data_IF_665710735534
#
_entry.id   IF_665710735534
#
_cell.length_a   1.000
_cell.length_b   1.000
_cell.length_c   1.000
_cell.angle_alpha   90.00
_cell.angle_beta   90.00
_cell.angle_gamma   90.00
#
_symmetry.space_group_name_H-M   'P 1'
#
loop_
_entity.id
_entity.type
_entity.pdbx_description
1 polymer ?
#
# COMPACT_ATOMS: atom_id res chain seq x y z
N UNK A 1 5.78 -42.55 22.58
CA UNK A 1 5.75 -41.20 21.81
C UNK A 1 5.18 -41.32 20.93
N UNK A 2 3.92 -40.34 20.88
CA UNK A 2 3.27 -40.03 19.52
C UNK A 2 3.78 -39.68 18.30
N UNK A 3 3.84 -40.00 17.28
CA UNK A 3 4.53 -39.98 16.06
C UNK A 3 3.89 -38.17 15.62
N UNK A 4 5.01 -37.90 15.17
CA UNK A 4 4.60 -36.14 14.47
C UNK A 4 4.14 -36.05 13.46
N UNK A 5 3.33 -35.06 13.31
CA UNK A 5 1.74 -34.66 12.54
C UNK A 5 1.74 -33.69 11.87
N UNK A 6 1.76 -33.36 10.57
CA UNK A 6 1.80 -31.58 10.21
C UNK A 6 0.88 -31.08 10.70
N UNK A 7 0.13 -31.03 11.13
CA UNK A 7 -1.04 -30.45 12.38
C UNK A 7 -0.21 -30.15 13.44
N UNK A 8 0.60 -30.48 14.13
CA UNK A 8 1.65 -30.62 15.11
C UNK A 8 2.08 -29.19 14.61
N UNK A 9 2.80 -29.20 13.44
CA UNK A 9 3.95 -28.33 12.88
C UNK A 9 2.72 -26.81 12.74
N UNK A 10 1.98 -27.09 11.96
CA UNK A 10 0.98 -25.98 11.75
C UNK A 10 0.13 -24.68 13.36
N UNK A 11 0.00 -26.10 14.08
CA UNK A 11 0.03 -25.57 15.58
C UNK A 11 1.07 -24.65 16.34
N UNK A 12 2.30 -25.48 16.30
CA UNK A 12 3.37 -25.35 16.99
C UNK A 12 4.07 -23.68 16.11
N UNK A 13 4.06 -23.65 15.12
CA UNK A 13 3.99 -21.91 13.97
C UNK A 13 3.08 -21.45 13.92
N UNK A 14 2.10 -21.50 14.33
CA UNK A 14 1.13 -20.94 14.54
C UNK A 14 0.73 -20.10 12.93
N UNK A 15 1.28 -21.07 11.74
CA UNK A 15 1.05 -21.30 10.58
C UNK A 15 -0.96 -20.11 10.36
N UNK A 16 -1.38 -20.97 10.60
CA UNK A 16 -3.06 -20.35 10.18
C UNK A 16 -3.40 -18.73 11.03
N UNK A 17 -2.69 -19.00 11.84
CA UNK A 17 -3.05 -17.17 12.55
C UNK A 17 -2.09 -16.34 11.57
N UNK A 18 -0.44 -16.63 11.40
CA UNK A 18 -0.05 -15.22 10.62
C UNK A 18 -0.23 -15.67 9.07
N UNK A 19 -0.31 -16.68 8.94
CA UNK A 19 -0.33 -16.80 6.98
C UNK A 19 -1.67 -16.81 6.76
N UNK A 20 -2.38 -16.33 7.32
CA UNK A 20 -4.25 -15.09 7.05
C UNK A 20 -4.72 -15.96 5.75
N UNK A 21 -4.47 -17.68 5.52
CA UNK A 21 -4.87 -18.35 4.62
C UNK A 21 -4.08 -18.55 3.40
N UNK A 22 -3.02 -17.65 3.15
CA UNK A 22 -2.25 -17.59 1.83
C UNK A 22 -0.77 -18.50 1.99
N UNK A 23 -0.60 -19.27 3.11
CA UNK A 23 0.41 -19.92 4.06
C UNK A 23 -0.21 -21.22 4.82
N UNK A 24 0.35 -22.03 4.33
CA UNK A 24 -0.22 -23.80 4.76
C UNK A 24 1.05 -24.47 4.72
N UNK A 25 0.93 -25.99 5.08
CA UNK A 25 1.49 -27.02 4.72
C UNK A 25 1.47 -28.52 4.00
N UNK A 26 2.06 -28.85 3.18
CA UNK A 26 1.69 -29.62 2.30
C UNK A 26 2.36 -31.18 2.92
N UNK A 27 1.54 -32.36 2.05
CA UNK A 27 1.86 -33.58 2.73
C UNK A 27 3.09 -34.21 2.71
N UNK A 28 4.08 -33.41 2.03
CA UNK A 28 5.51 -32.92 2.41
C UNK A 28 6.47 -32.55 3.18
N UNK A 29 5.30 -32.21 4.32
CA UNK A 29 5.68 -31.14 5.06
C UNK A 29 6.59 -29.89 4.42
N UNK A 30 6.09 -29.60 3.59
CA UNK A 30 6.57 -28.18 2.90
C UNK A 30 5.79 -27.56 3.33
N UNK A 31 6.27 -25.78 3.19
CA UNK A 31 5.36 -24.68 3.70
C UNK A 31 5.06 -24.51 2.28
N UNK A 32 4.11 -23.95 1.59
CA UNK A 32 3.15 -23.59 0.62
C UNK A 32 2.55 -22.51 0.58
N UNK A 33 2.75 -21.50 -0.56
CA UNK A 33 1.72 -20.58 -0.28
C UNK A 33 0.83 -20.30 -1.40
N UNK A 34 -0.44 -19.86 -1.33
CA UNK A 34 -1.56 -19.88 -2.62
C UNK A 34 -2.16 -18.26 -2.78
N UNK A 35 -1.53 -17.96 -3.34
CA UNK A 35 -1.52 -16.35 -3.57
C UNK A 35 -2.78 -15.68 -3.94
N UNK A 36 -3.54 -16.21 -4.91
CA UNK A 36 -4.84 -15.70 -5.21
C UNK A 36 -6.06 -16.45 -4.47
N UNK A 37 -5.66 -17.97 -3.71
CA UNK A 37 -6.37 -18.69 -3.38
C UNK A 37 -7.50 -19.33 -4.11
N UNK A 38 -7.05 -19.87 -5.70
CA UNK A 38 -7.57 -20.35 -6.47
C UNK A 38 -7.52 -22.03 -6.30
N UNK A 39 -6.92 -22.27 -5.40
CA UNK A 39 -6.24 -23.69 -5.52
C UNK A 39 -4.89 -24.00 -6.42
N UNK A 40 -4.38 -22.83 -6.16
CA UNK A 40 -3.17 -23.19 -7.34
C UNK A 40 -2.04 -22.86 -6.10
N UNK A 41 -0.93 -23.47 -5.74
CA UNK A 41 -0.33 -23.41 -4.74
C UNK A 41 1.03 -23.77 -4.94
N UNK A 42 2.03 -22.61 -4.37
CA UNK A 42 3.94 -22.77 -4.92
C UNK A 42 4.49 -23.48 -3.08
N UNK A 43 5.09 -24.49 -3.46
CA UNK A 43 5.78 -25.47 -2.56
C UNK A 43 7.20 -24.75 -2.77
N UNK A 44 7.61 -23.96 -1.49
CA UNK A 44 8.77 -23.05 -1.75
C UNK A 44 9.70 -23.61 -1.36
N UNK A 45 9.85 -24.86 -0.86
CA UNK A 45 11.30 -25.82 -0.79
C UNK A 45 11.51 -26.29 -2.04
N UNK A 46 10.59 -26.32 -3.52
CA UNK A 46 10.84 -26.85 -3.99
C UNK A 46 10.77 -25.45 -5.45
N UNK A 47 10.53 -24.62 -5.05
CA UNK A 47 11.16 -22.90 -5.42
C UNK A 47 12.18 -22.53 -5.28
N UNK A 48 12.75 -22.56 -3.62
CA UNK A 48 14.43 -22.77 -3.19
C UNK A 48 15.29 -23.58 -4.15
N UNK A 49 15.20 -24.97 -4.17
CA UNK A 49 15.79 -25.76 -4.92
C UNK A 49 16.13 -25.82 -6.31
N UNK A 50 14.74 -24.93 -6.86
CA UNK A 50 15.44 -24.64 -8.24
C UNK A 50 15.99 -23.52 -8.64
N UNK A 51 15.39 -22.23 -7.67
CA UNK A 51 16.53 -21.00 -7.79
C UNK A 51 17.82 -21.55 -7.35
N UNK A 52 18.04 -22.57 -6.26
CA UNK A 52 19.82 -22.93 -6.58
C UNK A 52 20.42 -24.01 -7.38
N UNK A 53 19.44 -24.41 -8.25
CA UNK A 53 20.20 -25.01 -9.59
C UNK A 53 20.14 -23.93 -10.63
N UNK A 54 19.58 -22.90 -10.61
CA UNK A 54 20.19 -21.92 -11.15
C UNK A 54 21.15 -20.51 -10.86
N UNK A 55 21.87 -21.21 -9.49
CA UNK A 55 23.23 -20.31 -9.24
C UNK A 55 22.46 -19.45 -8.10
N UNK A 56 21.31 -19.45 -7.92
CA UNK A 56 20.36 -18.33 -7.28
C UNK A 56 20.67 -18.76 -5.61
N UNK A 57 21.81 -18.11 -4.75
CA UNK A 57 22.03 -18.58 -3.41
C UNK A 57 21.46 -17.90 -2.79
N UNK A 58 21.09 -18.34 -1.43
CA UNK A 58 20.78 -17.57 0.30
C UNK A 58 21.57 -16.92 0.60
N UNK A 59 21.16 -15.91 1.45
CA UNK A 59 19.94 -16.15 1.36
C UNK A 59 19.40 -15.23 0.47
N UNK A 60 17.54 -15.56 -0.02
CA UNK A 60 16.67 -15.15 -0.65
C UNK A 60 15.35 -14.34 -0.37
N UNK A 61 15.13 -13.07 -0.91
CA UNK A 61 13.86 -12.76 -0.42
C UNK A 61 12.75 -12.81 -1.86
N UNK A 62 11.39 -13.45 -1.11
CA UNK A 62 10.88 -14.01 -2.48
C UNK A 62 9.56 -13.33 -2.18
N UNK A 63 8.69 -12.56 -2.87
CA UNK A 63 7.52 -11.73 -3.01
C UNK A 63 6.66 -12.37 -3.71
N UNK A 64 5.18 -12.64 -3.42
CA UNK A 64 4.46 -12.92 -4.10
C UNK A 64 3.37 -11.33 -4.08
N UNK A 65 3.14 -10.30 -5.53
CA UNK A 65 2.53 -9.72 -5.71
C UNK A 65 0.66 -9.83 -5.42
N UNK A 66 0.23 -11.05 -6.00
CA UNK A 66 -1.00 -11.54 -6.06
C UNK A 66 -1.36 -11.39 -4.51
N UNK A 67 -0.59 -11.38 -3.24
CA UNK A 67 -1.05 -10.98 -2.05
C UNK A 67 -1.84 -9.93 -1.53
N UNK A 68 -0.93 -8.79 -2.22
CA UNK A 68 -1.15 -7.57 -2.05
C UNK A 68 -2.10 -7.20 -2.79
N UNK A 69 -2.30 -7.56 -4.03
CA UNK A 69 -3.63 -7.50 -4.61
C UNK A 69 -4.83 -7.84 -4.08
N UNK A 70 -5.12 -9.31 -4.16
CA UNK A 70 -5.94 -9.53 -3.51
C UNK A 70 -6.64 -8.89 -1.70
N UNK A 71 -5.18 -8.29 -1.04
CA UNK A 71 -5.87 -7.72 0.41
C UNK A 71 -6.36 -6.24 -0.38
N UNK A 72 -5.51 -5.66 -1.10
CA UNK A 72 -6.58 -4.25 -1.79
C UNK A 72 -7.97 -4.43 -2.49
N UNK A 73 -8.10 -5.05 -2.98
CA UNK A 73 -9.50 -5.84 -3.82
C UNK A 73 -10.30 -6.42 -2.38
N UNK A 74 -10.08 -6.89 -1.57
CA UNK A 74 -11.01 -7.55 -0.44
C UNK A 74 -11.25 -6.10 0.71
N UNK A 75 -10.03 -5.04 0.83
CA UNK A 75 -10.50 -4.16 1.36
C UNK A 75 -11.37 -2.89 0.65
N UNK A 76 -11.05 -2.76 -0.24
CA UNK A 76 -12.39 -2.08 -1.32
C UNK A 76 -13.62 -2.54 -1.24
N UNK A 77 -13.37 -4.21 -1.28
CA UNK A 77 -15.08 -4.85 -0.92
C UNK A 77 -15.64 -4.61 0.29
N UNK A 78 -14.73 -4.89 1.15
CA UNK A 78 -15.75 -4.61 2.10
C UNK A 78 -16.15 -3.09 2.62
N UNK A 79 -15.46 -1.85 2.29
CA UNK A 79 -15.91 -0.90 2.34
C UNK A 79 -17.31 -0.10 1.08
N UNK A 80 -17.16 -1.25 -0.06
CA UNK A 80 -18.07 -0.84 -0.92
C UNK A 80 -19.16 -1.41 -0.34
N UNK A 81 -19.43 -2.52 -0.25
CA UNK A 81 -20.40 -3.04 0.74
C UNK A 81 -20.90 -2.47 1.87
N UNK A 82 -20.13 -2.05 3.08
CA UNK A 82 -20.62 -1.07 4.15
C UNK A 82 -20.86 0.09 3.65
N UNK A 83 -20.67 0.85 2.60
CA UNK A 83 -21.75 1.88 1.63
C UNK A 83 -22.93 1.54 1.36
N UNK A 84 -22.96 0.61 0.64
CA UNK A 84 -24.55 -0.13 0.10
C UNK A 84 -24.86 -0.08 1.22
N UNK A 85 -24.40 -0.71 2.64
CA UNK A 85 -25.32 -1.03 3.38
C UNK A 85 -25.80 0.29 4.21
N UNK A 86 -25.13 1.06 4.42
CA UNK A 86 -25.54 2.44 4.92
C UNK A 86 -25.65 3.46 4.05
N UNK A 87 -26.12 3.38 2.99
CA UNK A 87 -26.38 4.17 1.89
C UNK A 87 -25.56 5.42 1.48
N UNK A 88 -24.43 5.00 1.60
CA UNK A 88 -23.47 5.98 1.66
C UNK A 88 -23.12 6.46 0.24
N UNK A 89 -23.15 7.74 -0.19
CA UNK A 89 -23.33 7.84 -1.83
C UNK A 89 -21.74 8.48 -2.35
N UNK A 90 -21.05 9.40 -1.16
CA UNK A 90 -19.64 9.73 -1.51
C UNK A 90 -18.68 8.70 -2.01
N UNK A 91 -17.29 9.00 -2.77
CA UNK A 91 -16.48 7.90 -3.12
C UNK A 91 -15.50 7.60 -2.28
N UNK A 92 -15.03 6.76 -1.88
CA UNK A 92 -14.36 5.76 -1.18
C UNK A 92 -12.55 5.93 -1.69
N UNK A 93 -11.65 6.56 -0.81
CA UNK A 93 -10.35 6.51 -1.46
C UNK A 93 -9.78 5.60 -0.43
N UNK A 94 -8.74 4.56 -1.00
CA UNK A 94 -7.58 4.12 -0.31
C UNK A 94 -6.31 4.57 -0.19
N UNK A 95 -5.85 5.16 0.93
CA UNK A 95 -4.69 5.80 0.94
C UNK A 95 -3.45 4.88 1.63
N UNK A 96 -2.26 4.42 0.42
CA UNK A 96 -1.10 3.72 1.05
C UNK A 96 -0.26 4.86 1.61
N UNK A 97 0.07 4.71 3.05
CA UNK A 97 0.88 5.66 3.75
C UNK A 97 2.86 4.64 3.17
N UNK A 98 3.29 5.47 2.34
CA UNK A 98 4.99 5.13 1.32
C UNK A 98 5.45 4.49 2.88
N UNK A 99 5.45 5.38 3.98
CA UNK A 99 6.64 5.06 4.93
C UNK A 99 6.40 3.53 5.91
N UNK A 100 5.31 2.39 4.94
CA UNK A 100 4.98 1.63 6.19
C UNK A 100 5.94 0.39 4.76
N UNK A 101 6.11 0.86 3.43
CA UNK A 101 6.72 -0.18 2.71
C UNK A 101 7.46 0.62 1.69
N UNK A 102 8.83 1.29 1.57
CA UNK A 102 8.93 2.12 0.57
C UNK A 102 9.81 1.79 -0.74
N UNK A 103 9.80 0.25 -0.69
CA UNK A 103 10.22 -0.53 -1.89
C UNK A 103 9.48 -0.47 -3.07
N UNK A 104 10.90 0.40 -3.70
CA UNK A 104 10.00 0.92 -5.22
C UNK A 104 8.87 -0.21 -6.11
N UNK A 105 9.36 -1.11 -6.29
CA UNK A 105 8.45 -3.22 -6.70
C UNK A 105 7.60 -2.79 -5.60
N UNK A 106 7.54 -2.72 -4.58
CA UNK A 106 5.94 -3.14 -3.72
C UNK A 106 4.97 -1.50 -3.50
N UNK A 107 5.40 -0.36 -4.16
CA UNK A 107 4.28 1.00 -3.97
C UNK A 107 4.36 0.88 -5.79
N UNK A 108 4.82 0.27 -6.55
CA UNK A 108 4.30 0.52 -8.08
C UNK A 108 3.46 -0.57 -8.18
N UNK A 109 3.28 -1.64 -7.37
CA UNK A 109 2.10 -2.79 -7.54
C UNK A 109 0.92 -2.23 -7.25
N UNK A 110 1.20 -1.44 -5.56
CA UNK A 110 0.06 -1.24 -4.96
C UNK A 110 -0.67 -0.40 -5.60
N UNK A 111 0.09 1.04 -6.82
CA UNK A 111 -0.67 1.55 -7.49
C UNK A 111 -1.66 1.08 -8.86
N UNK A 112 -0.44 0.26 -9.51
CA UNK A 112 -0.70 -0.17 -10.48
C UNK A 112 -2.47 -1.10 -10.58
N UNK A 113 -2.22 -1.89 -9.40
CA UNK A 113 -3.55 -3.04 -8.87
C UNK A 113 -4.58 -1.81 -8.17
N UNK A 114 -4.06 -0.93 -7.21
CA UNK A 114 -4.83 -0.31 -6.69
C UNK A 114 -5.51 1.01 -7.21
N UNK A 115 -5.45 1.06 -8.75
CA UNK A 115 -5.81 2.07 -9.46
C UNK A 115 -7.66 1.99 -9.67
N UNK A 116 -7.87 0.86 -10.39
CA UNK A 116 -9.22 0.34 -10.16
C UNK A 116 -10.61 0.75 -8.92
N UNK A 117 -10.08 1.23 -8.16
CA UNK A 117 -10.17 0.87 -6.32
C UNK A 117 -9.78 2.43 -5.69
N UNK A 118 -9.56 3.51 -6.65
CA UNK A 118 -9.12 4.91 -6.31
C UNK A 118 -8.09 4.94 -5.31
N UNK A 119 -7.36 4.17 -5.51
CA UNK A 119 -6.36 3.89 -4.28
C UNK A 119 -5.15 5.19 -4.45
N UNK A 120 -4.96 5.77 -3.42
CA UNK A 120 -3.92 7.00 -3.76
C UNK A 120 -2.70 6.59 -2.43
N UNK A 121 -2.05 7.76 -2.31
CA UNK A 121 -0.55 7.48 -1.79
C UNK A 121 -0.46 8.72 -0.41
N UNK A 122 0.00 8.48 0.80
CA UNK A 122 0.22 9.64 1.40
C UNK A 122 1.87 9.39 1.58
N UNK A 123 2.44 10.99 1.84
CA UNK A 123 3.53 11.50 2.17
C UNK A 123 3.91 12.08 3.63
N UNK A 124 4.12 11.71 4.35
CA UNK A 124 4.59 12.12 5.60
C UNK A 124 5.39 13.02 6.03
N UNK A 125 6.62 13.05 4.45
CA UNK A 125 7.60 14.10 5.00
C UNK A 125 8.17 14.56 3.28
N UNK A 126 8.67 15.57 3.05
CA UNK A 126 9.19 15.84 2.13
C UNK A 126 9.92 14.64 1.11
N UNK A 127 10.89 14.25 1.40
CA UNK A 127 11.38 12.71 0.53
C UNK A 127 10.60 11.91 0.28
N UNK A 128 9.66 11.60 1.12
CA UNK A 128 8.61 10.73 0.45
C UNK A 128 7.64 11.24 -0.38
N UNK A 129 7.54 12.50 -0.58
CA UNK A 129 6.60 13.61 -1.35
C UNK A 129 7.05 13.39 -2.91
N UNK A 130 8.66 13.80 -3.05
CA UNK A 130 9.50 13.37 -3.95
C UNK A 130 9.43 12.12 -4.82
N UNK A 131 9.47 10.73 -3.77
CA UNK A 131 8.79 9.82 -3.75
C UNK A 131 7.86 9.13 -4.40
N UNK A 132 6.58 9.82 -3.92
CA UNK A 132 5.38 9.62 -4.54
C UNK A 132 4.99 10.60 -5.66
N UNK A 133 5.46 11.93 -6.16
CA UNK A 133 5.03 12.38 -7.23
C UNK A 133 6.26 11.35 -8.24
N UNK A 134 7.18 10.83 -8.08
CA UNK A 134 7.95 10.14 -8.67
C UNK A 134 7.11 8.80 -9.67
N UNK A 135 6.64 7.72 -8.67
CA UNK A 135 6.31 6.80 -9.03
C UNK A 135 4.59 6.90 -9.42
N UNK A 136 3.69 7.68 -8.93
CA UNK A 136 2.54 8.13 -9.16
C UNK A 136 2.76 8.67 -10.65
N UNK A 137 2.03 7.86 -11.22
CA UNK A 137 2.07 8.10 -12.56
C UNK A 137 0.54 8.71 -13.20
N UNK A 138 -0.70 8.54 -12.07
CA UNK A 138 -2.31 8.90 -12.11
C UNK A 138 -2.43 10.59 -11.42
N UNK A 139 -2.69 10.88 -12.53
CA UNK A 139 -3.28 12.32 -12.14
C UNK A 139 -4.42 12.12 -11.30
N UNK A 140 -5.42 11.37 -11.42
CA UNK A 140 -6.88 11.16 -10.97
C UNK A 140 -6.39 10.28 -9.04
N UNK A 141 -5.18 10.03 -9.25
CA UNK A 141 -4.70 9.31 -7.76
C UNK A 141 -4.61 10.39 -6.46
N UNK A 142 -5.12 10.32 -5.22
CA UNK A 142 -4.99 11.43 -4.45
C UNK A 142 -3.69 10.88 -3.92
N UNK A 143 -2.77 12.05 -3.61
CA UNK A 143 -1.74 12.35 -3.02
C UNK A 143 -2.04 12.86 -1.63
N UNK A 144 -2.15 12.96 -0.56
CA UNK A 144 -1.85 13.02 1.34
C UNK A 144 -0.83 13.41 1.49
N UNK A 145 -0.79 14.99 2.07
CA UNK A 145 0.90 15.64 2.28
C UNK A 145 0.74 15.83 4.26
N UNK A 146 0.95 14.47 4.98
CA UNK A 146 0.96 14.34 5.86
C UNK A 146 2.21 15.06 6.84
N UNK A 147 2.24 14.90 7.88
CA UNK A 147 3.32 15.31 8.89
C UNK A 147 4.02 16.84 8.98
N UNK A 148 4.93 17.20 9.55
CA UNK A 148 5.21 18.96 9.46
C UNK A 148 5.72 19.12 8.59
N UNK A 149 5.02 20.42 8.01
CA UNK A 149 5.84 21.01 6.30
C UNK A 149 6.44 22.29 6.92
N UNK A 150 7.31 22.21 6.08
CA UNK A 150 8.85 23.44 6.32
C UNK A 150 7.67 23.81 4.73
N UNK A 151 8.59 25.27 4.22
CA UNK A 151 8.25 25.93 3.21
C UNK A 151 8.26 25.36 1.80
N UNK A 152 9.71 24.30 1.89
CA UNK A 152 10.19 23.40 0.77
C UNK A 152 9.19 22.39 0.73
N UNK A 153 8.61 21.71 2.13
CA UNK A 153 7.57 20.58 1.41
C UNK A 153 6.45 21.41 1.17
N UNK A 154 6.03 22.47 1.28
CA UNK A 154 4.57 22.98 1.28
C UNK A 154 5.08 23.94 -0.58
N UNK A 155 5.71 24.23 -1.10
CA UNK A 155 5.85 24.72 -2.02
C UNK A 155 6.09 23.58 -3.52
N UNK A 156 6.76 22.10 -2.96
CA UNK A 156 6.72 20.98 -3.63
C UNK A 156 5.71 20.48 -4.39
N UNK A 157 4.30 20.39 -3.26
CA UNK A 157 3.14 19.57 -2.92
C UNK A 157 2.62 20.81 -3.76
N UNK A 158 2.32 22.33 -3.68
CA UNK A 158 2.13 23.60 -5.11
C UNK A 158 2.74 23.37 -5.83
N UNK A 159 3.41 22.82 -6.27
CA UNK A 159 4.35 22.34 -7.79
C UNK A 159 3.97 21.26 -8.31
N UNK A 160 3.25 20.20 -7.05
CA UNK A 160 2.82 19.07 -7.96
C UNK A 160 1.38 18.66 -8.51
N UNK A 161 0.61 19.83 -7.75
CA UNK A 161 -0.75 20.30 -7.94
C UNK A 161 -0.59 21.45 -9.21
N UNK A 162 0.14 22.04 -9.50
CA UNK A 162 0.54 22.78 -10.58
C UNK A 162 0.60 21.85 -12.18
N UNK A 163 1.25 20.78 -11.72
CA UNK A 163 1.68 19.64 -12.38
C UNK A 163 0.49 18.61 -12.94
N UNK A 164 -0.78 18.85 -12.10
CA UNK A 164 -2.23 18.31 -12.29
C UNK A 164 -2.14 16.92 -11.65
N UNK A 165 -1.55 16.67 -10.55
CA UNK A 165 -1.52 16.24 -9.42
C UNK A 165 -2.64 16.65 -8.32
N UNK A 166 -3.61 15.49 -7.77
CA UNK A 166 -4.62 15.73 -6.58
C UNK A 166 -3.48 15.90 -5.17
N UNK A 167 -3.34 17.12 -5.16
CA UNK A 167 -3.12 17.43 -3.53
C UNK A 167 -3.49 17.47 -2.17
N UNK A 168 -3.53 16.49 -1.03
CA UNK A 168 -4.07 17.31 -0.06
C UNK A 168 -3.58 17.39 0.96
N UNK A 169 -3.38 18.73 1.12
CA UNK A 169 -2.68 19.42 2.40
C UNK A 169 -2.65 19.25 3.65
N UNK A 170 -2.53 18.19 4.53
CA UNK A 170 -3.32 17.97 5.72
C UNK A 170 -2.59 18.70 6.91
N UNK A 171 -3.30 20.29 7.43
CA UNK A 171 -2.80 20.81 8.36
C UNK A 171 -2.53 20.50 9.99
N UNK A 172 -1.43 20.06 9.95
CA UNK A 172 -0.69 19.80 11.56
C UNK A 172 -0.92 20.33 12.67
N UNK A 173 -0.15 21.92 12.60
CA UNK A 173 -0.20 22.91 13.03
C UNK A 173 -0.34 24.05 12.33
N UNK A 174 -1.04 25.09 13.57
CA UNK A 174 -1.48 26.26 13.06
C UNK A 174 -0.65 27.22 12.15
N UNK A 175 0.42 27.65 12.64
CA UNK A 175 1.23 28.29 11.75
C UNK A 175 1.42 27.55 10.28
N UNK A 176 1.45 26.39 10.03
CA UNK A 176 1.67 25.84 8.65
C UNK A 176 0.05 26.43 7.73
N UNK A 177 -0.92 26.71 8.39
CA UNK A 177 -2.14 27.17 7.25
C UNK A 177 -1.45 28.61 6.86
N UNK A 178 -0.80 29.55 8.09
CA UNK A 178 -0.38 30.47 7.25
C UNK A 178 0.83 30.72 6.31
N UNK A 179 1.65 29.50 6.54
CA UNK A 179 2.72 29.34 5.51
C UNK A 179 2.11 28.74 4.13
N UNK A 180 1.02 28.03 4.13
CA UNK A 180 0.57 27.42 2.98
C UNK A 180 -0.51 28.39 2.18
N UNK A 181 -0.88 29.31 3.02
CA UNK A 181 -2.01 30.67 2.00
C UNK A 181 -0.69 31.63 1.59
N UNK A 182 0.10 31.65 2.30
CA UNK A 182 1.58 32.86 1.52
C UNK A 182 2.25 31.85 0.40
N UNK A 183 2.48 30.68 0.45
CA UNK A 183 2.72 30.07 -0.29
C UNK A 183 1.76 29.83 -1.80
N UNK A 184 0.81 29.35 -1.58
CA UNK A 184 -0.31 29.58 -2.37
C UNK A 184 -0.76 30.63 -3.29
N UNK A 185 -0.49 32.01 -2.63
CA UNK A 185 -0.23 33.15 -3.12
C UNK A 185 0.86 33.54 -4.25
N UNK A 186 1.84 33.06 -3.31
CA UNK A 186 3.38 33.88 -4.57
C UNK A 186 3.37 32.83 -5.39
N UNK A 187 2.90 31.13 -5.42
CA UNK A 187 3.15 30.65 -7.00
C UNK A 187 1.54 30.41 -7.49
N UNK A 188 0.80 31.29 -7.40
CA UNK A 188 -0.37 31.26 -7.79
C UNK A 188 -1.65 30.75 -8.01
N UNK A 189 -1.55 29.66 -7.19
CA UNK A 189 -2.27 28.09 -6.84
C UNK A 189 -3.59 28.40 -6.00
N UNK A 190 -4.26 27.95 -6.92
CA UNK A 190 -5.83 27.89 -6.11
C UNK A 190 -6.00 26.94 -5.14
N UNK A 191 -6.07 27.24 -3.75
CA UNK A 191 -6.57 26.14 -3.36
C UNK A 191 -8.00 26.42 -2.89
N UNK A 192 -8.89 24.83 -2.43
CA UNK A 192 -9.98 24.63 -1.68
C UNK A 192 -9.95 24.13 -0.41
N UNK A 193 -10.68 24.82 0.65
CA UNK A 193 -10.65 23.83 1.54
C UNK A 193 -12.02 23.14 1.64
N UNK A 194 -12.13 21.78 2.62
CA UNK A 194 -12.95 21.00 2.91
C UNK A 194 -13.95 22.38 3.64
N UNK A 195 -15.39 22.01 3.18
CA UNK A 195 -16.41 22.95 4.05
C UNK A 195 -16.37 22.51 5.29
N UNK A 196 -16.40 22.89 6.35
CA UNK A 196 -16.68 22.45 7.47
C UNK A 196 -17.69 22.14 7.75
N UNK A 197 -18.04 21.31 8.87
CA UNK A 197 -19.15 20.55 8.82
C UNK A 197 -20.36 21.19 9.99
#
# INVERSE_FOLDING_TARGET
MRKWRIEDSEELYNITGWGTSYFGINDKGHVVVTPRKDGVAVDLKELVDELQLRDVAAPMLVRFPDILDNRIEKTAYCFKQASEEYGYKAQNFIIYPIKVNQMRPVVEEIISHGKKFNLGLEAGSKPELHAVIAVNTDSDSLIICNGYKDESYIELALLAQKMGKRIFLVVEKMNELKLIARMAKQLNCLLYTSPSP
#
